data_IF_783210348743
#
_entry.id   IF_783210348743
#
_cell.length_a   1.000
_cell.length_b   1.000
_cell.length_c   1.000
_cell.angle_alpha   90.00
_cell.angle_beta   90.00
_cell.angle_gamma   90.00
#
_symmetry.space_group_name_H-M   'P 1'
#
loop_
_entity.id
_entity.type
_entity.pdbx_description
1 polymer ?
#
# COMPACT_ATOMS: atom_id res chain seq x y z
N UNK A 1 -42.17 -66.32 -90.51
CA UNK A 1 -42.77 -64.82 -91.28
C UNK A 1 -43.01 -64.16 -90.11
N UNK A 2 -42.22 -62.54 -89.62
CA UNK A 2 -42.38 -62.04 -89.45
C UNK A 2 -43.54 -60.90 -89.35
N UNK A 3 -43.73 -59.97 -87.86
CA UNK A 3 -44.45 -58.67 -88.01
C UNK A 3 -45.64 -59.35 -88.23
N UNK A 4 -46.81 -58.86 -86.70
CA UNK A 4 -46.78 -57.09 -86.42
C UNK A 4 -47.11 -56.78 -85.44
N UNK A 5 -46.36 -57.55 -84.22
CA UNK A 5 -46.33 -56.94 -82.62
C UNK A 5 -45.90 -55.46 -82.52
N UNK A 6 -45.86 -54.36 -83.44
CA UNK A 6 -45.10 -53.15 -83.35
C UNK A 6 -46.05 -52.29 -83.25
N UNK A 7 -47.83 -52.53 -83.26
CA UNK A 7 -48.63 -51.29 -83.37
C UNK A 7 -49.30 -51.07 -82.05
N UNK A 8 -49.41 -51.72 -81.78
CA UNK A 8 -50.53 -52.09 -80.05
C UNK A 8 -49.68 -51.10 -79.19
N UNK A 9 -48.22 -51.54 -78.96
CA UNK A 9 -47.49 -50.89 -78.22
C UNK A 9 -47.28 -49.33 -78.56
N UNK A 10 -47.19 -49.25 -79.65
CA UNK A 10 -47.50 -47.59 -79.99
C UNK A 10 -48.37 -46.88 -79.60
N UNK A 11 -49.12 -47.44 -79.79
CA UNK A 11 -51.00 -46.97 -79.37
C UNK A 11 -51.06 -47.47 -78.04
N UNK A 12 -50.62 -47.58 -77.37
CA UNK A 12 -50.66 -47.71 -75.84
C UNK A 12 -49.67 -46.98 -75.21
N UNK A 13 -48.96 -46.68 -75.60
CA UNK A 13 -47.52 -46.03 -75.16
C UNK A 13 -48.03 -43.82 -75.88
N UNK A 14 -48.86 -44.12 -76.89
CA UNK A 14 -49.39 -42.78 -77.06
C UNK A 14 -50.39 -42.83 -76.05
N UNK A 15 -51.13 -43.36 -75.53
CA UNK A 15 -52.18 -43.07 -74.77
C UNK A 15 -52.11 -42.95 -73.65
N UNK A 16 -51.03 -43.55 -72.74
CA UNK A 16 -49.87 -43.80 -71.93
C UNK A 16 -49.13 -42.03 -71.66
N UNK A 17 -48.73 -41.76 -72.60
CA UNK A 17 -47.99 -40.29 -72.28
C UNK A 17 -49.50 -39.51 -72.53
N UNK A 18 -50.30 -39.63 -73.46
CA UNK A 18 -51.37 -38.30 -72.81
C UNK A 18 -52.39 -38.39 -71.61
N UNK A 19 -52.51 -39.54 -71.01
CA UNK A 19 -52.94 -39.67 -69.32
C UNK A 19 -52.03 -39.73 -68.60
N UNK A 20 -50.43 -39.23 -68.58
CA UNK A 20 -49.49 -38.93 -68.05
C UNK A 20 -49.20 -37.44 -68.17
N UNK A 21 -49.59 -36.89 -69.10
CA UNK A 21 -49.72 -35.50 -68.69
C UNK A 21 -50.89 -35.00 -67.93
N UNK A 22 -50.51 -35.42 -66.55
CA UNK A 22 -51.23 -34.92 -65.53
C UNK A 22 -51.16 -32.96 -65.51
N UNK A 23 -52.07 -31.94 -65.56
CA UNK A 23 -52.02 -31.26 -65.93
C UNK A 23 -50.94 -30.97 -64.27
N UNK A 24 -50.06 -30.40 -64.43
CA UNK A 24 -48.77 -29.64 -63.02
C UNK A 24 -49.82 -29.38 -62.22
N UNK A 25 -49.64 -29.74 -61.02
CA UNK A 25 -50.94 -29.54 -59.74
C UNK A 25 -50.66 -28.35 -60.22
N UNK A 26 -52.02 -26.90 -60.68
CA UNK A 26 -51.81 -25.33 -60.77
C UNK A 26 -51.02 -25.14 -59.02
N UNK A 27 -50.42 -24.53 -58.51
CA UNK A 27 -50.30 -24.49 -57.58
C UNK A 27 -51.57 -23.73 -56.91
N UNK A 28 -52.35 -24.37 -55.71
CA UNK A 28 -53.93 -24.20 -55.73
C UNK A 28 -53.42 -22.86 -54.76
N UNK A 29 -53.89 -22.09 -55.85
CA UNK A 29 -54.16 -20.44 -55.32
C UNK A 29 -54.55 -20.15 -54.16
N UNK A 30 -54.07 -20.04 -52.84
CA UNK A 30 -54.34 -19.98 -51.67
C UNK A 30 -55.97 -19.23 -51.79
N UNK A 31 -57.10 -19.16 -51.17
CA UNK A 31 -58.53 -18.94 -51.15
C UNK A 31 -58.06 -17.51 -50.69
N UNK A 32 -58.02 -16.42 -51.56
CA UNK A 32 -58.26 -15.17 -50.83
C UNK A 32 -58.96 -15.00 -49.43
N UNK A 33 -59.82 -15.30 -49.46
CA UNK A 33 -60.17 -15.40 -47.22
C UNK A 33 -59.00 -16.32 -46.34
N UNK A 34 -58.16 -16.89 -46.93
CA UNK A 34 -57.13 -17.55 -45.82
C UNK A 34 -55.95 -16.89 -46.07
N UNK A 35 -55.66 -15.86 -46.77
CA UNK A 35 -54.70 -15.01 -47.14
C UNK A 35 -55.26 -13.74 -46.66
N UNK A 36 -56.24 -13.04 -45.85
CA UNK A 36 -56.36 -12.16 -45.54
C UNK A 36 -56.79 -12.58 -44.27
N UNK A 37 -56.96 -13.62 -43.91
CA UNK A 37 -56.61 -14.34 -42.69
C UNK A 37 -54.91 -14.40 -41.59
N UNK A 38 -54.54 -14.38 -42.58
CA UNK A 38 -53.14 -14.47 -42.84
C UNK A 38 -52.61 -12.83 -42.40
N UNK A 39 -52.55 -12.65 -42.58
CA UNK A 39 -52.43 -10.74 -42.91
C UNK A 39 -52.88 -10.45 -41.81
N UNK A 40 -54.40 -10.54 -41.01
CA UNK A 40 -54.86 -10.03 -39.41
C UNK A 40 -54.12 -10.83 -38.59
N UNK A 41 -53.90 -12.13 -39.02
CA UNK A 41 -52.89 -12.92 -37.55
C UNK A 41 -51.57 -11.97 -37.78
N UNK A 42 -50.67 -11.52 -38.71
CA UNK A 42 -49.55 -11.23 -38.97
C UNK A 42 -49.71 -9.94 -37.96
N UNK A 43 -50.74 -8.82 -38.49
CA UNK A 43 -50.68 -7.45 -38.07
C UNK A 43 -51.23 -7.52 -36.88
N UNK A 44 -51.82 -9.08 -35.86
CA UNK A 44 -51.98 -9.11 -34.54
C UNK A 44 -50.79 -9.22 -33.29
N UNK A 45 -50.00 -10.02 -34.54
CA UNK A 45 -48.57 -10.79 -33.84
C UNK A 45 -47.87 -9.08 -33.74
N UNK A 46 -47.58 -8.40 -34.93
CA UNK A 46 -46.93 -7.08 -35.20
C UNK A 46 -47.22 -5.87 -33.19
N UNK A 47 -48.42 -6.07 -33.76
CA UNK A 47 -48.89 -5.62 -32.41
C UNK A 47 -48.88 -5.68 -31.29
N UNK A 48 -48.93 -7.23 -30.97
CA UNK A 48 -48.09 -8.02 -29.70
C UNK A 48 -46.56 -7.50 -29.63
N UNK A 49 -45.89 -7.52 -30.33
CA UNK A 49 -44.89 -7.53 -29.92
C UNK A 49 -44.20 -5.54 -30.27
N UNK A 50 -44.85 -5.41 -30.65
CA UNK A 50 -44.79 -3.50 -29.95
C UNK A 50 -45.07 -3.39 -28.94
N UNK A 51 -46.43 -3.72 -28.50
CA UNK A 51 -46.29 -3.58 -27.05
C UNK A 51 -45.23 -3.90 -25.61
N UNK A 52 -45.15 -5.42 -26.45
CA UNK A 52 -43.78 -6.20 -25.72
C UNK A 52 -42.74 -5.66 -25.49
N UNK A 53 -42.30 -4.89 -26.58
CA UNK A 53 -41.50 -3.89 -26.95
C UNK A 53 -41.78 -2.53 -25.72
N UNK A 54 -42.52 -1.72 -25.85
CA UNK A 54 -42.91 -0.62 -25.15
C UNK A 54 -42.76 -1.03 -23.80
N UNK A 55 -43.24 -2.35 -23.17
CA UNK A 55 -43.54 -2.76 -21.88
C UNK A 55 -42.10 -2.86 -21.26
N UNK A 56 -41.05 -3.73 -22.26
CA UNK A 56 -39.84 -4.02 -21.58
C UNK A 56 -38.81 -2.37 -21.78
N UNK A 57 -39.42 -1.55 -22.86
CA UNK A 57 -38.20 0.10 -22.50
C UNK A 57 -38.75 0.59 -21.39
N UNK A 58 -40.28 0.30 -21.13
CA UNK A 58 -40.71 1.40 -19.73
C UNK A 58 -40.04 0.37 -18.46
N UNK A 59 -40.29 -0.85 -18.67
CA UNK A 59 -39.35 -1.54 -17.61
C UNK A 59 -37.67 -1.40 -17.56
N UNK A 60 -37.29 -1.06 -18.15
CA UNK A 60 -35.79 -0.86 -18.41
C UNK A 60 -35.58 0.64 -17.77
N UNK A 61 -35.81 1.74 -18.31
CA UNK A 61 -36.45 2.81 -17.57
C UNK A 61 -36.72 3.61 -16.04
N UNK A 62 -37.27 2.34 -15.84
CA UNK A 62 -38.26 2.38 -14.32
C UNK A 62 -37.00 1.57 -13.41
N UNK A 63 -36.19 0.85 -13.81
CA UNK A 63 -35.07 0.45 -12.93
C UNK A 63 -33.76 1.36 -13.15
N UNK A 64 -33.47 2.05 -13.89
CA UNK A 64 -32.46 2.64 -14.29
C UNK A 64 -32.77 3.82 -13.22
N UNK A 65 -33.71 4.32 -12.95
CA UNK A 65 -34.06 5.52 -12.61
C UNK A 65 -34.13 4.84 -11.16
N UNK A 66 -34.78 3.51 -10.96
CA UNK A 66 -34.53 3.15 -9.33
C UNK A 66 -33.05 2.84 -9.21
N UNK A 67 -31.81 2.52 -9.81
CA UNK A 67 -31.01 2.50 -9.27
C UNK A 67 -30.39 3.94 -8.87
N UNK A 68 -30.14 4.66 -10.11
CA UNK A 68 -29.64 6.33 -9.61
C UNK A 68 -30.25 6.40 -8.31
N UNK A 69 -31.31 6.67 -8.03
CA UNK A 69 -31.40 7.07 -7.09
C UNK A 69 -31.04 6.64 -5.74
N UNK A 70 -30.92 5.28 -5.90
CA UNK A 70 -30.43 4.59 -4.97
C UNK A 70 -28.94 5.24 -4.36
N UNK A 71 -28.38 4.93 -5.63
CA UNK A 71 -26.75 5.29 -5.65
C UNK A 71 -26.65 6.99 -5.19
N UNK A 72 -27.66 8.00 -5.27
CA UNK A 72 -28.14 9.41 -5.02
C UNK A 72 -27.78 9.47 -3.34
N UNK A 73 -28.78 8.24 -2.76
CA UNK A 73 -29.05 8.18 -1.63
C UNK A 73 -27.77 7.48 -0.58
N UNK A 74 -27.00 6.77 -1.24
CA UNK A 74 -26.11 6.17 -0.87
C UNK A 74 -24.78 7.04 -0.64
N UNK A 75 -24.71 8.06 -1.83
CA UNK A 75 -23.80 8.95 -1.80
C UNK A 75 -23.90 10.10 -0.69
N UNK A 76 -25.28 10.44 -0.44
CA UNK A 76 -25.32 11.77 0.34
C UNK A 76 -25.38 11.26 1.80
N UNK A 77 -26.02 9.64 2.12
CA UNK A 77 -25.32 8.82 3.39
C UNK A 77 -24.10 8.87 3.67
N UNK A 78 -23.12 8.87 2.54
CA UNK A 78 -21.47 9.03 2.96
C UNK A 78 -21.01 10.40 3.25
N UNK A 79 -21.20 10.86 2.53
CA UNK A 79 -21.19 12.59 2.33
C UNK A 79 -21.38 13.19 4.14
N UNK A 80 -22.22 12.61 4.70
CA UNK A 80 -22.72 13.07 6.00
C UNK A 80 -22.27 12.13 6.89
N UNK A 81 -21.67 10.74 6.91
CA UNK A 81 -20.85 10.30 7.75
C UNK A 81 -19.22 11.22 7.89
N UNK A 82 -19.04 11.41 6.58
CA UNK A 82 -17.72 12.10 5.79
C UNK A 82 -17.96 13.30 6.86
N UNK A 83 -18.71 14.11 7.01
CA UNK A 83 -19.30 15.61 7.48
C UNK A 83 -18.59 14.59 9.25
N UNK A 84 -19.74 14.22 9.98
CA UNK A 84 -19.78 14.24 10.47
C UNK A 84 -18.61 13.44 11.79
N UNK A 85 -17.22 12.63 10.93
CA UNK A 85 -15.72 12.27 10.92
C UNK A 85 -14.72 13.33 10.94
N UNK A 86 -15.62 14.50 9.74
CA UNK A 86 -14.73 15.64 9.79
C UNK A 86 -14.82 16.60 11.21
N UNK A 87 -15.93 16.86 11.32
CA UNK A 87 -16.43 17.35 13.16
C UNK A 87 -15.94 17.05 14.31
N UNK A 88 -15.63 15.24 14.45
CA UNK A 88 -15.34 14.82 15.55
C UNK A 88 -13.77 15.11 15.77
N UNK A 89 -12.73 14.90 14.24
CA UNK A 89 -11.63 15.01 14.09
C UNK A 89 -11.54 16.58 14.56
N UNK A 90 -11.93 17.66 14.08
CA UNK A 90 -11.65 18.44 14.45
C UNK A 90 -11.71 18.79 15.90
N UNK A 91 -12.83 18.34 16.47
CA UNK A 91 -13.12 18.23 18.23
C UNK A 91 -11.84 17.99 18.78
N UNK A 92 -11.47 16.74 18.52
CA UNK A 92 -10.01 15.57 19.04
C UNK A 92 -8.79 16.51 18.96
N UNK A 93 -8.97 16.88 17.71
CA UNK A 93 -7.56 18.41 17.18
C UNK A 93 -7.52 19.33 18.38
N UNK A 94 -8.78 20.16 18.42
CA UNK A 94 -8.73 20.85 19.22
C UNK A 94 -8.58 20.72 20.86
N UNK A 95 -9.17 19.48 20.96
CA UNK A 95 -8.98 18.74 22.41
C UNK A 95 -7.19 18.48 22.82
N UNK A 96 -6.60 17.71 21.79
CA UNK A 96 -5.37 17.71 22.38
C UNK A 96 -4.49 18.91 22.23
N UNK A 97 -4.83 20.07 21.24
CA UNK A 97 -3.72 21.48 21.13
C UNK A 97 -4.32 21.39 22.63
N UNK A 98 -5.20 21.81 23.27
CA UNK A 98 -5.97 22.17 24.56
C UNK A 98 -4.99 21.35 25.85
N UNK A 99 -5.10 19.57 25.45
CA UNK A 99 -4.11 19.09 26.55
C UNK A 99 -2.43 19.68 26.21
N UNK A 100 -2.05 20.13 25.40
CA UNK A 100 -0.81 20.67 24.73
C UNK A 100 -0.64 22.06 25.17
N UNK A 101 -1.85 22.79 25.59
CA UNK A 101 -1.89 23.87 25.24
C UNK A 101 -2.27 24.35 26.79
N UNK A 102 -2.28 23.58 27.86
CA UNK A 102 -2.00 23.53 29.43
C UNK A 102 -0.59 22.92 28.91
N UNK A 103 0.48 24.31 29.16
CA UNK A 103 1.32 24.18 28.91
C UNK A 103 2.37 22.71 29.20
N UNK A 104 2.77 22.75 27.80
CA UNK A 104 3.25 21.47 27.89
C UNK A 104 4.35 20.85 29.04
N UNK A 105 3.45 20.36 30.08
CA UNK A 105 4.89 20.58 31.37
C UNK A 105 5.92 21.54 31.67
N UNK A 106 6.27 22.15 32.02
CA UNK A 106 7.74 23.03 31.90
C UNK A 106 8.11 22.24 32.47
N UNK A 107 8.55 21.07 33.77
CA UNK A 107 8.75 20.56 34.15
C UNK A 107 9.06 18.43 33.16
N UNK A 108 8.71 18.55 31.90
CA UNK A 108 9.48 17.52 31.16
C UNK A 108 10.24 17.80 30.36
N UNK A 109 10.64 19.22 29.42
CA UNK A 109 11.92 19.25 28.98
C UNK A 109 13.22 19.21 29.55
N UNK A 110 14.28 18.54 29.54
CA UNK A 110 15.48 18.34 29.85
C UNK A 110 16.09 19.68 29.36
N UNK A 111 16.65 20.55 30.79
CA UNK A 111 17.11 21.36 30.67
C UNK A 111 18.90 21.25 30.85
N UNK A 112 19.35 22.01 29.28
CA UNK A 112 20.73 21.80 29.35
C UNK A 112 21.55 23.05 29.82
N UNK A 113 22.78 22.80 30.15
CA UNK A 113 23.67 21.77 30.50
C UNK A 113 22.85 20.91 31.40
N UNK A 114 23.16 19.46 31.24
CA UNK A 114 22.51 18.51 32.15
C UNK A 114 23.53 18.71 33.49
N UNK A 115 23.17 18.57 35.09
CA UNK A 115 23.85 18.96 36.13
C UNK A 115 23.92 17.36 36.56
N UNK A 116 23.13 16.42 36.82
CA UNK A 116 23.28 15.68 37.45
C UNK A 116 22.67 14.17 36.40
N UNK A 117 23.64 12.56 36.90
CA UNK A 117 23.11 11.41 36.72
C UNK A 117 21.61 10.84 36.48
N UNK A 118 20.55 12.13 37.48
CA UNK A 118 19.19 11.62 37.26
C UNK A 118 18.71 12.26 35.90
N UNK A 119 18.98 13.63 35.58
CA UNK A 119 18.18 14.27 34.58
C UNK A 119 18.95 13.48 33.37
N UNK A 120 20.07 12.56 33.30
CA UNK A 120 20.67 11.48 32.35
C UNK A 120 19.85 11.01 32.49
N UNK A 121 19.07 9.95 33.50
CA UNK A 121 17.88 8.83 33.33
C UNK A 121 16.85 9.14 32.73
N UNK A 122 16.37 10.19 33.24
CA UNK A 122 15.21 11.25 33.04
C UNK A 122 15.52 11.35 31.37
N UNK A 123 16.03 12.28 30.47
CA UNK A 123 16.24 12.16 29.16
C UNK A 123 16.25 10.93 28.52
N UNK A 124 17.21 9.52 29.00
CA UNK A 124 16.73 8.19 28.19
C UNK A 124 15.20 8.05 28.34
N UNK A 125 14.76 8.39 29.55
CA UNK A 125 13.15 7.57 29.68
C UNK A 125 12.07 8.52 28.73
N UNK A 126 12.60 9.96 28.26
CA UNK A 126 11.56 10.73 27.62
C UNK A 126 12.18 10.40 26.04
N UNK A 127 12.96 10.53 25.81
CA UNK A 127 13.31 9.96 24.28
C UNK A 127 12.68 9.17 24.03
N UNK A 128 12.01 9.48 22.95
CA UNK A 128 10.22 8.46 21.93
C UNK A 128 10.89 8.85 20.81
N UNK A 129 10.98 7.71 19.66
CA UNK A 129 11.01 8.08 18.26
C UNK A 129 10.26 9.60 17.67
N UNK A 130 9.00 9.89 18.36
CA UNK A 130 9.06 11.00 17.39
C UNK A 130 9.68 12.16 18.01
N UNK A 131 10.38 12.04 19.21
CA UNK A 131 11.25 13.65 19.85
C UNK A 131 12.80 13.06 19.23
N UNK A 132 13.02 12.00 18.67
CA UNK A 132 14.67 12.07 18.58
C UNK A 132 14.95 12.82 17.51
N UNK A 133 14.84 13.49 16.42
CA UNK A 133 15.16 14.44 15.77
C UNK A 133 15.12 15.99 16.16
N UNK A 134 14.24 15.88 17.29
CA UNK A 134 14.14 17.41 18.30
C UNK A 134 15.44 17.67 18.93
N UNK A 135 15.35 16.40 19.76
CA UNK A 135 16.66 16.72 20.84
C UNK A 135 18.40 16.56 20.57
N UNK A 136 18.03 15.30 19.04
CA UNK A 136 19.19 15.62 17.97
C UNK A 136 19.88 16.83 17.49
N UNK A 137 18.71 18.05 16.66
CA UNK A 137 18.76 19.10 16.47
C UNK A 137 19.02 20.27 17.81
N UNK A 138 18.49 20.39 18.90
CA UNK A 138 19.15 20.62 20.07
C UNK A 138 20.65 20.56 20.71
N UNK A 139 20.67 19.61 20.47
CA UNK A 139 22.07 19.11 20.98
C UNK A 139 23.21 19.76 20.22
N UNK A 140 23.07 19.40 18.52
CA UNK A 140 23.76 19.98 17.73
C UNK A 140 24.02 21.57 17.57
N UNK A 141 22.96 22.18 17.90
CA UNK A 141 22.58 23.70 18.09
C UNK A 141 23.30 24.24 19.53
N UNK A 142 23.74 23.39 20.38
CA UNK A 142 24.23 23.74 21.47
C UNK A 142 26.16 23.44 21.33
N UNK A 143 26.26 22.17 20.53
CA UNK A 143 27.68 21.92 19.99
C UNK A 143 28.09 23.12 18.84
N UNK A 144 27.14 24.02 18.04
CA UNK A 144 27.50 25.19 17.91
C UNK A 144 28.49 24.62 16.64
N UNK A 145 29.28 25.44 16.02
CA UNK A 145 30.14 25.46 15.10
C UNK A 145 31.94 25.53 16.09
N UNK A 146 32.14 24.99 17.04
CA UNK A 146 32.99 25.62 17.88
C UNK A 146 34.24 25.27 17.37
N UNK A 147 35.20 25.39 17.88
CA UNK A 147 37.19 25.30 17.50
C UNK A 147 37.22 23.86 18.31
N UNK A 148 36.40 23.31 19.37
CA UNK A 148 36.91 22.78 20.18
C UNK A 148 35.30 21.44 20.74
N UNK A 149 35.25 20.43 20.56
CA UNK A 149 34.18 19.63 20.88
C UNK A 149 34.47 19.78 22.79
N UNK A 150 35.24 19.84 23.29
CA UNK A 150 36.03 19.84 24.72
C UNK A 150 35.11 21.35 25.11
N UNK A 151 35.04 22.16 24.38
CA UNK A 151 34.48 23.41 24.54
C UNK A 151 33.03 23.84 24.33
N UNK A 152 33.01 22.91 23.25
CA UNK A 152 31.47 22.70 23.30
C UNK A 152 30.64 21.97 24.45
N UNK A 153 31.33 20.50 24.66
CA UNK A 153 30.19 19.87 25.46
C UNK A 153 29.83 21.05 26.88
N UNK A 154 30.58 21.85 27.43
CA UNK A 154 30.13 21.92 28.68
C UNK A 154 28.24 22.68 28.24
N UNK A 155 28.24 23.23 27.34
CA UNK A 155 26.90 23.27 27.11
C UNK A 155 25.76 22.34 27.18
N UNK A 156 26.23 21.04 26.73
CA UNK A 156 25.26 20.16 26.49
C UNK A 156 25.83 18.78 28.10
N UNK A 157 26.52 19.39 28.97
CA UNK A 157 26.70 18.41 30.41
C UNK A 157 27.61 19.66 31.22
N UNK A 158 27.20 19.24 32.54
CA UNK A 158 27.58 20.13 33.32
C UNK A 158 29.24 19.51 33.40
N UNK A 159 30.44 20.66 33.97
CA UNK A 159 31.49 20.21 33.91
C UNK A 159 31.90 19.32 34.72
N UNK A 160 31.27 18.90 35.76
CA UNK A 160 31.74 18.21 36.81
C UNK A 160 31.33 16.70 36.45
N UNK A 161 30.24 16.23 35.76
CA UNK A 161 29.92 15.52 34.89
C UNK A 161 31.17 15.09 34.18
N UNK A 162 31.37 16.01 32.87
CA UNK A 162 32.50 15.91 31.95
C UNK A 162 33.48 15.52 32.84
N UNK A 163 34.10 15.96 34.18
CA UNK A 163 34.87 15.33 34.23
C UNK A 163 34.98 13.99 35.17
N UNK A 164 34.23 14.18 35.90
CA UNK A 164 33.38 12.67 36.78
C UNK A 164 33.65 11.14 36.02
N UNK A 165 33.36 11.94 34.52
CA UNK A 165 33.10 10.70 33.54
C UNK A 165 34.25 10.95 32.31
N UNK A 166 35.25 11.70 32.47
CA UNK A 166 35.69 11.97 31.36
C UNK A 166 35.41 11.97 29.94
N UNK A 167 34.28 12.85 29.76
CA UNK A 167 33.82 12.28 28.46
C UNK A 167 34.39 13.38 27.19
N UNK A 168 35.27 14.37 27.80
CA UNK A 168 36.40 14.90 26.68
C UNK A 168 37.51 14.39 26.23
N UNK A 169 38.13 13.44 27.43
CA UNK A 169 39.04 12.89 27.20
C UNK A 169 40.46 14.10 27.93
N UNK A 170 40.06 14.82 28.54
CA UNK A 170 40.88 15.81 29.06
C UNK A 170 41.67 15.08 30.24
N UNK A 171 41.37 14.26 30.66
CA UNK A 171 41.95 14.04 32.10
C UNK A 171 42.70 12.58 31.79
N UNK A 172 43.98 12.42 32.33
CA UNK A 172 44.90 11.74 32.15
C UNK A 172 44.11 9.95 32.79
N UNK A 173 43.17 10.26 33.98
CA UNK A 173 42.09 8.49 33.99
C UNK A 173 41.65 7.99 32.83
N UNK A 174 41.97 8.23 31.24
CA UNK A 174 41.21 7.27 30.61
C UNK A 174 41.63 5.66 30.46
N UNK A 175 42.09 5.29 31.53
CA UNK A 175 42.58 3.77 32.57
C UNK A 175 42.19 3.76 33.61
N UNK A 176 40.77 3.44 33.46
CA UNK A 176 40.05 2.87 34.54
C UNK A 176 39.26 2.15 34.27
N UNK A 177 38.99 1.13 33.11
CA UNK A 177 38.57 0.21 33.41
C UNK A 177 38.79 -0.81 34.14
N UNK A 178 38.23 -1.21 35.22
CA UNK A 178 38.57 -2.13 36.50
C UNK A 178 39.47 -3.48 35.44
N UNK A 179 40.51 -3.80 35.75
CA UNK A 179 41.40 -5.12 35.77
C UNK A 179 41.64 -4.89 37.58
N UNK A 180 41.40 -6.34 37.29
CA UNK A 180 41.99 -6.84 39.07
C UNK A 180 43.00 -6.65 39.50
N UNK A 181 42.58 -6.13 40.91
CA UNK A 181 43.77 -6.11 41.90
C UNK A 181 45.28 -7.25 42.00
N UNK A 182 46.00 -6.07 40.45
CA UNK A 182 47.62 -6.56 40.57
C UNK A 182 48.29 -5.86 41.10
N UNK A 183 49.36 -5.67 42.07
CA UNK A 183 49.79 -4.27 42.14
C UNK A 183 50.66 -3.67 40.61
N UNK A 184 50.77 -2.28 40.62
CA UNK A 184 50.59 -1.61 40.10
C UNK A 184 52.37 -1.72 39.30
N UNK A 185 53.43 -2.44 40.41
CA UNK A 185 54.61 -2.48 40.27
C UNK A 185 55.11 -3.97 39.54
N UNK A 186 54.00 -4.53 39.42
CA UNK A 186 54.22 -5.89 38.85
C UNK A 186 53.47 -5.52 37.47
N UNK A 187 52.74 -4.57 36.89
CA UNK A 187 52.15 -4.28 35.72
C UNK A 187 53.02 -3.57 34.71
N UNK A 188 54.49 -2.73 35.91
CA UNK A 188 55.25 -2.05 35.09
C UNK A 188 56.31 -2.90 35.01
N UNK A 189 56.57 -3.83 35.98
CA UNK A 189 57.75 -4.73 35.38
C UNK A 189 57.32 -5.71 34.27
N UNK A 190 56.18 -6.36 34.18
CA UNK A 190 55.72 -7.13 32.95
C UNK A 190 55.46 -6.16 31.71
N UNK A 191 55.06 -4.82 31.27
CA UNK A 191 55.20 -4.07 30.27
C UNK A 191 56.90 -3.96 30.03
N UNK A 192 57.63 -3.81 30.77
CA UNK A 192 59.06 -3.52 30.27
C UNK A 192 60.19 -4.43 30.47
N UNK A 193 59.77 -6.23 30.91
CA UNK A 193 59.69 -6.75 29.92
C UNK A 193 59.30 -7.46 28.85
N UNK A 194 58.29 -7.19 28.45
CA UNK A 194 57.75 -7.44 26.94
C UNK A 194 58.18 -6.89 25.67
N UNK A 195 58.52 -5.56 26.41
CA UNK A 195 59.70 -4.21 25.72
C UNK A 195 60.51 -4.83 25.46
N UNK A 196 61.12 -5.72 26.44
CA UNK A 196 62.63 -5.82 26.42
C UNK A 196 62.67 -7.53 25.08
N UNK A 197 61.72 -8.50 25.59
CA UNK A 197 61.41 -9.64 24.74
C UNK A 197 61.45 -9.02 23.28
N UNK A 198 60.60 -8.02 22.94
CA UNK A 198 60.36 -7.08 21.56
C UNK A 198 61.29 -6.64 20.85
N UNK A 199 62.23 -6.16 21.36
CA UNK A 199 63.62 -6.06 20.99
C UNK A 199 64.53 -6.80 20.69
N UNK A 200 64.90 -7.69 21.75
CA UNK A 200 65.81 -8.60 21.32
C UNK A 200 65.41 -9.61 20.32
N UNK A 201 63.75 -9.95 20.04
CA UNK A 201 63.74 -10.70 18.67
C UNK A 201 64.04 -9.58 17.49
N UNK A 202 63.18 -8.31 17.35
CA UNK A 202 63.71 -8.08 16.38
C UNK A 202 65.44 -8.21 16.09
N UNK A 203 66.20 -7.91 17.09
CA UNK A 203 67.58 -8.64 16.65
C UNK A 203 68.01 -9.51 16.15
N UNK A 204 67.30 -10.82 16.71
CA UNK A 204 67.83 -11.70 16.57
C UNK A 204 67.29 -12.10 15.15
N UNK A 205 65.99 -11.71 14.95
CA UNK A 205 65.80 -11.63 13.07
C UNK A 205 66.69 -11.51 12.26
N UNK A 206 67.09 -9.96 12.62
CA UNK A 206 67.75 -9.38 11.26
C UNK A 206 69.48 -9.89 11.18
N UNK A 207 69.85 -10.91 12.31
CA UNK A 207 71.17 -11.83 12.01
C UNK A 207 70.80 -13.02 11.02
N UNK A 208 69.55 -13.51 11.18
CA UNK A 208 69.29 -15.32 10.27
C UNK A 208 68.65 -14.75 8.77
N UNK A 209 68.72 -13.18 8.52
CA UNK A 209 67.99 -13.61 7.22
C UNK A 209 69.68 -12.63 5.96
N UNK A 210 70.56 -12.87 6.26
CA UNK A 210 71.98 -12.95 5.41
C UNK A 210 72.17 -14.39 5.09
#
# INVERSE_FOLDING_TARGET
>A
MEHTSFNHNNKKIRRLIFDAEQPVPEEQQISLPAEHRIMAAISSLEKKVDASFSVLEKKVDDSISGLEKKVDDSISGLEKKVGVLSETLAEVVALLKLQIKKEPDVQNFIKFPIESTMELEHLNSIITPELTDFYINKIRSLLGTSSSMASSLKHVLDEKLILDYNVDGTSESAVKMKIPDEPADKIIRKAIHNIKNSHFQKTSREKNSN
#
